data_IF_834343975868
#
_entry.id   IF_834343975868
#
_cell.length_a   1.000
_cell.length_b   1.000
_cell.length_c   1.000
_cell.angle_alpha   90.00
_cell.angle_beta   90.00
_cell.angle_gamma   90.00
#
_symmetry.space_group_name_H-M   'P 1'
#
loop_
_entity.id
_entity.type
_entity.pdbx_description
1 polymer ?
#
# COMPACT_ATOMS: atom_id res chain seq x y z
N UNK A 1 -3.33 -8.42 16.05
CA UNK A 1 -2.98 -7.56 14.93
C UNK A 1 -2.99 -8.25 13.70
N UNK A 2 -3.78 -8.25 12.91
CA UNK A 2 -3.99 -8.65 11.57
C UNK A 2 -2.77 -8.68 10.69
N UNK A 3 -1.60 -9.37 10.22
CA UNK A 3 -0.77 -9.18 9.41
C UNK A 3 -1.05 -8.89 7.85
N UNK A 4 -0.61 -7.46 8.14
CA UNK A 4 -0.80 -6.53 6.51
C UNK A 4 -0.44 -7.40 5.18
N UNK A 5 -0.55 -7.37 4.02
CA UNK A 5 -0.45 -8.12 3.39
C UNK A 5 0.98 -6.43 2.39
N UNK A 6 2.33 -6.83 2.00
CA UNK A 6 2.93 -5.91 0.98
C UNK A 6 1.77 -4.83 0.69
N UNK A 7 1.32 -5.06 0.00
CA UNK A 7 0.47 -4.11 -1.27
C UNK A 7 -0.59 -3.35 -0.44
N UNK A 8 -1.19 -3.68 0.80
CA UNK A 8 -1.98 -2.89 2.36
C UNK A 8 -0.55 -1.97 2.98
N UNK A 9 0.15 -2.67 3.02
CA UNK A 9 1.12 -1.98 3.52
C UNK A 9 1.45 -0.46 2.86
N UNK A 10 2.13 -1.33 1.41
CA UNK A 10 2.08 0.33 0.65
C UNK A 10 1.13 1.42 0.70
N UNK A 11 0.17 0.60 0.73
CA UNK A 11 -0.99 1.25 0.26
C UNK A 11 -1.19 2.33 1.20
N UNK A 12 -1.10 1.69 2.88
CA UNK A 12 -1.69 2.76 4.17
C UNK A 12 -0.17 3.74 4.24
N UNK A 13 0.79 3.74 3.47
CA UNK A 13 2.29 3.78 3.49
C UNK A 13 1.74 5.35 3.04
N UNK A 14 1.23 5.20 1.43
CA UNK A 14 0.66 6.37 0.32
C UNK A 14 -0.30 6.98 0.86
N UNK A 15 -1.37 6.49 1.57
CA UNK A 15 -2.46 7.08 2.06
C UNK A 15 -1.47 8.21 3.34
N UNK A 16 -0.65 7.95 3.88
CA UNK A 16 -0.33 8.95 5.21
C UNK A 16 0.24 9.78 4.60
N UNK A 17 1.19 9.40 3.45
CA UNK A 17 2.18 10.57 2.39
C UNK A 17 0.85 11.56 1.68
N UNK A 18 -0.20 11.30 1.01
CA UNK A 18 -0.98 12.02 0.32
C UNK A 18 -1.22 12.47 1.46
N UNK A 19 -2.13 12.70 2.62
CA UNK A 19 -2.36 13.23 4.13
C UNK A 19 -1.75 13.93 3.93
N UNK A 20 -0.06 13.84 4.44
CA UNK A 20 0.78 15.16 4.75
C UNK A 20 0.65 16.15 3.83
N UNK A 21 0.87 15.30 2.27
CA UNK A 21 1.07 16.82 1.23
C UNK A 21 0.01 17.78 1.15
N UNK A 22 -1.58 16.90 2.07
CA UNK A 22 -2.37 17.65 1.68
C UNK A 22 -2.75 18.57 3.11
N UNK A 23 -2.03 18.59 4.37
CA UNK A 23 -2.55 18.91 5.24
C UNK A 23 -1.40 19.59 6.36
N UNK A 24 0.15 19.19 5.64
CA UNK A 24 1.16 19.92 6.41
C UNK A 24 1.83 18.46 7.06
N UNK A 25 3.12 18.04 7.17
CA UNK A 25 3.87 17.24 8.38
C UNK A 25 2.67 17.17 9.16
N UNK A 26 2.37 15.74 9.21
CA UNK A 26 2.15 15.40 10.67
C UNK A 26 3.31 15.09 11.96
N UNK A 27 3.33 16.60 12.71
CA UNK A 27 4.54 16.40 13.84
C UNK A 27 3.94 15.65 14.58
N UNK A 28 4.46 13.78 14.43
CA UNK A 28 4.29 13.12 15.29
C UNK A 28 5.88 12.65 15.79
N UNK A 29 6.70 13.15 17.18
CA UNK A 29 7.68 12.53 17.28
C UNK A 29 7.56 11.15 18.20
N UNK A 30 6.41 10.39 18.34
CA UNK A 30 6.56 9.52 18.91
C UNK A 30 6.08 8.09 17.36
N UNK A 31 5.75 8.63 16.73
CA UNK A 31 5.72 7.56 15.60
C UNK A 31 6.79 7.61 15.20
N UNK A 32 7.72 8.96 14.99
CA UNK A 32 9.30 8.96 14.41
C UNK A 32 10.09 8.07 15.04
N UNK A 33 9.71 8.15 16.84
CA UNK A 33 10.60 7.34 17.64
C UNK A 33 10.40 5.57 17.64
N UNK A 34 9.32 5.30 17.23
CA UNK A 34 9.11 3.81 17.34
C UNK A 34 9.40 3.04 15.68
N UNK A 35 9.25 4.67 14.98
CA UNK A 35 9.88 4.21 13.25
C UNK A 35 10.97 4.28 13.78
N UNK A 36 11.95 4.83 14.08
CA UNK A 36 13.66 4.49 14.54
C UNK A 36 14.04 3.29 15.11
N UNK A 37 13.36 2.87 16.36
CA UNK A 37 13.37 1.79 17.14
C UNK A 37 13.13 0.41 16.19
N UNK A 38 12.22 0.53 15.44
CA UNK A 38 11.90 -0.64 14.13
C UNK A 38 13.70 -0.89 13.43
N UNK A 39 14.26 0.12 13.50
CA UNK A 39 15.58 -0.41 12.98
C UNK A 39 15.02 -0.58 11.50
N UNK A 40 16.47 -0.80 10.23
CA UNK A 40 16.84 -1.84 8.91
C UNK A 40 16.91 -0.08 8.11
N UNK A 41 16.33 -0.01 6.87
CA UNK A 41 16.30 0.72 6.16
C UNK A 41 15.75 2.16 5.93
N UNK A 42 15.22 2.63 5.65
CA UNK A 42 14.52 4.18 5.45
C UNK A 42 13.13 3.76 4.80
N UNK A 43 13.17 2.94 3.93
CA UNK A 43 11.40 2.21 3.54
C UNK A 43 11.08 1.05 4.85
N UNK A 44 11.68 0.61 5.84
CA UNK A 44 11.08 0.21 6.80
C UNK A 44 10.71 1.06 7.76
N UNK A 45 11.38 1.74 7.88
CA UNK A 45 11.08 2.90 9.09
C UNK A 45 9.97 3.89 8.65
N UNK A 46 9.73 4.04 7.10
CA UNK A 46 8.75 4.82 7.01
C UNK A 46 7.40 4.00 6.93
N UNK A 47 7.26 2.68 7.04
CA UNK A 47 6.32 1.89 6.79
C UNK A 47 5.90 1.90 8.08
N UNK A 48 6.76 1.58 8.99
CA UNK A 48 7.12 1.24 10.62
C UNK A 48 6.21 2.81 11.03
N UNK A 49 6.34 4.02 11.08
CA UNK A 49 5.96 5.38 11.17
C UNK A 49 4.12 5.38 10.64
N UNK A 50 4.39 5.15 9.51
CA UNK A 50 2.76 5.11 8.64
C UNK A 50 2.19 4.37 9.13
N UNK A 51 2.16 3.07 9.33
CA UNK A 51 1.71 1.89 10.33
C UNK A 51 1.06 2.55 11.89
N UNK A 52 1.97 3.00 12.23
CA UNK A 52 1.43 3.73 13.66
C UNK A 52 0.32 4.83 13.33
N UNK A 53 0.72 5.69 12.72
CA UNK A 53 -0.08 6.97 12.13
C UNK A 53 -1.51 6.20 11.97
N UNK A 54 -1.22 5.49 10.45
CA UNK A 54 -2.28 4.82 10.57
C UNK A 54 -3.47 4.37 11.19
N UNK A 55 -2.77 3.24 12.21
CA UNK A 55 -3.41 2.95 13.62
C UNK A 55 -4.22 4.16 14.43
N UNK A 56 -3.21 4.78 14.73
CA UNK A 56 -4.13 5.69 15.74
C UNK A 56 -5.09 6.10 14.98
N UNK A 57 -4.85 6.65 13.89
CA UNK A 57 -6.04 8.05 13.09
C UNK A 57 -7.07 6.75 12.34
N UNK A 58 -7.11 5.40 12.97
CA UNK A 58 -8.60 4.76 12.15
C UNK A 58 -8.11 4.41 10.81
N UNK A 59 -7.15 4.76 9.95
CA UNK A 59 -7.07 4.35 8.66
C UNK A 59 -6.85 3.00 8.18
N UNK A 60 -6.04 1.97 9.31
CA UNK A 60 -6.10 0.67 9.30
C UNK A 60 -7.62 -0.25 9.03
N UNK A 61 -8.34 0.46 10.23
CA UNK A 61 -9.81 0.31 11.00
C UNK A 61 -10.67 0.18 9.07
N UNK A 62 -10.66 1.65 8.57
CA UNK A 62 -10.80 2.19 7.06
C UNK A 62 -10.71 1.47 6.03
N UNK A 63 -9.67 0.45 6.13
CA UNK A 63 -9.05 -0.31 5.12
C UNK A 63 -9.56 -1.68 5.10
N UNK A 64 -9.32 -2.37 6.41
CA UNK A 64 -10.64 -3.21 6.27
C UNK A 64 -11.83 -3.03 6.28
N UNK A 65 -12.66 -2.03 6.51
CA UNK A 65 -14.18 -2.22 5.79
C UNK A 65 -14.14 -2.14 4.97
N UNK A 66 -12.79 -1.33 4.09
CA UNK A 66 -13.17 -1.01 2.57
C UNK A 66 -12.48 -2.48 1.63
N UNK A 67 -11.81 -3.15 2.10
CA UNK A 67 -11.42 -4.80 1.96
C UNK A 67 -12.85 -5.59 2.12
N UNK A 68 -13.60 -5.53 3.06
CA UNK A 68 -14.53 -6.26 2.95
C UNK A 68 -16.23 -5.71 2.21
N UNK A 69 -16.11 -4.12 2.09
CA UNK A 69 -17.12 -4.09 1.02
C UNK A 69 -16.63 -4.52 -0.15
N UNK A 70 -15.19 -4.50 -0.66
CA UNK A 70 -14.86 -5.03 -1.84
C UNK A 70 -15.16 -6.39 -2.30
N UNK A 71 -14.63 -6.95 -1.33
CA UNK A 71 -15.09 -8.42 -1.03
C UNK A 71 -16.94 -9.01 -1.61
N UNK A 72 -17.14 -8.22 -0.95
CA UNK A 72 -19.39 -8.68 -1.04
C UNK A 72 -19.32 -7.55 -2.17
N UNK A 73 -18.84 -6.69 -2.57
CA UNK A 73 -18.87 -6.20 -4.11
C UNK A 73 -18.98 -7.06 -5.01
N UNK A 74 -17.51 -7.65 -5.22
CA UNK A 74 -16.77 -8.68 -5.97
C UNK A 74 -17.93 -10.50 -6.30
N UNK A 75 -18.05 -10.56 -4.82
CA UNK A 75 -19.19 -11.92 -4.52
C UNK A 75 -20.60 -11.56 -5.47
N UNK A 76 -21.39 -10.36 -5.07
CA UNK A 76 -22.18 -9.89 -5.84
C UNK A 76 -22.45 -9.76 -7.44
N UNK A 77 -20.89 -9.15 -7.83
CA UNK A 77 -20.80 -9.18 -9.26
C UNK A 77 -20.57 -10.76 -9.98
N UNK A 78 -20.17 -11.33 -9.13
CA UNK A 78 -19.58 -13.05 -9.55
C UNK A 78 -21.10 -13.74 -9.49
N UNK A 79 -22.20 -13.44 -8.80
CA UNK A 79 -23.24 -13.88 -8.31
C UNK A 79 -24.49 -13.40 -10.01
N UNK A 80 -24.46 -12.39 -10.58
CA UNK A 80 -24.55 -11.76 -11.51
C UNK A 80 -23.76 -12.16 -12.96
N UNK A 81 -23.17 -12.37 -12.63
CA UNK A 81 -22.35 -12.72 -13.94
C UNK A 81 -22.50 -14.45 -14.14
N UNK A 82 -23.32 -15.35 -12.54
CA UNK A 82 -23.35 -16.46 -13.10
C UNK A 82 -24.95 -16.82 -13.48
N UNK A 83 -25.53 -15.40 -12.95
CA UNK A 83 -27.27 -15.60 -13.72
C UNK A 83 -27.41 -14.55 -15.10
N UNK A 84 -26.37 -14.01 -15.42
CA UNK A 84 -26.44 -13.41 -16.68
C UNK A 84 -26.01 -14.62 -17.76
N UNK A 85 -24.94 -14.97 -17.53
CA UNK A 85 -24.49 -16.17 -18.07
C UNK A 85 -25.57 -17.68 -18.53
N UNK A 86 -26.52 -18.04 -17.21
CA UNK A 86 -27.32 -18.55 -17.74
C UNK A 86 -28.52 -18.08 -18.13
N UNK A 87 -29.31 -16.64 -17.87
CA UNK A 87 -29.72 -15.69 -19.01
C UNK A 87 -29.33 -16.07 -20.38
N UNK A 88 -28.21 -15.84 -20.53
CA UNK A 88 -27.49 -15.87 -22.38
C UNK A 88 -28.13 -17.50 -22.47
N UNK A 89 -27.98 -18.60 -21.83
CA UNK A 89 -27.96 -19.70 -22.64
C UNK A 89 -29.18 -20.09 -22.64
N UNK A 90 -30.00 -19.39 -21.94
CA UNK A 90 -31.88 -19.26 -22.03
C UNK A 90 -31.81 -18.51 -23.19
N UNK A 91 -31.81 -17.72 -23.07
CA UNK A 91 -31.83 -16.82 -24.59
C UNK A 91 -31.69 -17.32 -25.78
N UNK A 92 -30.52 -18.40 -26.01
CA UNK A 92 -29.93 -19.07 -26.96
C UNK A 92 -30.76 -19.91 -27.24
N UNK A 93 -31.06 -20.85 -26.36
CA UNK A 93 -32.11 -22.17 -26.53
C UNK A 93 -33.43 -22.08 -26.55
N UNK A 94 -33.75 -21.20 -26.07
CA UNK A 94 -35.19 -21.04 -25.21
C UNK A 94 -35.92 -22.28 -24.67
N UNK A 95 -37.15 -22.96 -24.43
CA UNK A 95 -37.90 -23.48 -24.09
C UNK A 95 -37.82 -25.03 -24.41
N UNK A 96 -37.05 -24.94 -26.07
CA UNK A 96 -37.32 -26.01 -26.11
C UNK A 96 -38.76 -26.32 -27.44
N UNK A 97 -39.06 -25.69 -27.26
CA UNK A 97 -41.09 -26.22 -27.86
C UNK A 97 -40.72 -25.17 -29.87
N UNK A 98 -39.63 -25.17 -29.94
CA UNK A 98 -39.25 -23.72 -31.73
C UNK A 98 -38.04 -24.72 -31.52
N UNK A 99 -37.62 -24.72 -32.80
CA UNK A 99 -35.81 -25.02 -33.39
C UNK A 99 -35.35 -24.15 -32.45
N UNK A 100 -33.76 -24.03 -32.44
CA UNK A 100 -33.16 -22.57 -32.23
C UNK A 100 -32.18 -22.27 -33.15
N UNK A 101 -32.68 -21.41 -34.04
CA UNK A 101 -31.84 -20.42 -35.20
C UNK A 101 -30.43 -20.33 -34.51
N UNK A 102 -29.29 -20.83 -35.12
CA UNK A 102 -27.93 -21.37 -34.80
C UNK A 102 -26.99 -20.14 -34.35
N UNK A 103 -27.74 -19.07 -35.46
CA UNK A 103 -27.05 -18.07 -35.76
C UNK A 103 -27.33 -16.90 -34.77
N UNK A 104 -28.42 -16.88 -34.15
CA UNK A 104 -29.18 -15.72 -33.27
C UNK A 104 -29.17 -16.58 -31.82
N UNK A 105 -28.59 -17.98 -31.72
CA UNK A 105 -27.63 -18.36 -30.66
C UNK A 105 -26.81 -17.99 -30.46
N UNK A 106 -25.57 -18.10 -31.60
CA UNK A 106 -23.97 -17.32 -31.58
C UNK A 106 -24.28 -16.20 -30.74
N UNK A 107 -25.07 -15.05 -31.74
CA UNK A 107 -25.09 -13.75 -31.31
C UNK A 107 -25.36 -13.61 -30.38
N UNK A 108 -26.31 -14.58 -29.44
CA UNK A 108 -26.60 -14.27 -28.17
C UNK A 108 -25.64 -14.28 -27.13
N UNK A 109 -25.17 -15.72 -27.02
CA UNK A 109 -24.08 -16.15 -26.79
C UNK A 109 -22.17 -15.63 -26.86
N UNK A 110 -22.47 -15.08 -27.94
CA UNK A 110 -21.14 -14.31 -28.29
C UNK A 110 -21.00 -12.88 -28.57
N UNK A 111 -21.97 -12.31 -29.16
CA UNK A 111 -21.97 -10.81 -29.33
C UNK A 111 -21.81 -9.89 -28.72
N UNK A 112 -22.14 -10.03 -27.96
CA UNK A 112 -21.80 -8.56 -26.84
C UNK A 112 -20.21 -8.80 -25.95
N UNK A 113 -20.25 -10.68 -25.81
CA UNK A 113 -18.66 -10.82 -25.23
C UNK A 113 -17.77 -10.75 -26.33
N UNK A 114 -18.10 -11.03 -27.63
CA UNK A 114 -16.67 -10.56 -28.70
C UNK A 114 -16.68 -9.00 -29.39
N UNK A 115 -17.53 -8.00 -28.80
CA UNK A 115 -17.74 -6.80 -28.85
C UNK A 115 -16.89 -6.08 -27.61
N UNK A 116 -17.36 -6.53 -26.53
CA UNK A 116 -16.53 -6.03 -25.23
C UNK A 116 -14.72 -6.54 -24.95
N UNK A 117 -14.70 -7.52 -25.87
CA UNK A 117 -13.50 -7.82 -25.77
C UNK A 117 -12.17 -7.40 -26.93
N UNK A 118 -12.99 -6.93 -27.90
CA UNK A 118 -12.65 -6.37 -28.91
C UNK A 118 -12.42 -4.70 -28.52
N UNK A 119 -12.82 -4.37 -27.96
CA UNK A 119 -12.81 -3.25 -27.43
C UNK A 119 -12.16 -2.87 -26.17
N UNK A 120 -11.97 -3.83 -25.34
CA UNK A 120 -10.71 -4.35 -24.29
C UNK A 120 -9.46 -4.19 -24.95
N UNK A 121 -9.27 -5.00 -26.43
CA UNK A 121 -8.14 -5.26 -26.79
C UNK A 121 -7.55 -3.60 -28.06
N UNK A 122 -8.62 -3.18 -28.48
CA UNK A 122 -8.44 -1.69 -29.30
C UNK A 122 -8.14 -0.97 -28.13
N UNK A 123 -8.24 -0.62 -27.24
CA UNK A 123 -7.87 0.42 -25.69
C UNK A 123 -6.76 -0.12 -25.11
N UNK A 124 -6.46 -1.03 -25.63
CA UNK A 124 -4.92 -1.21 -25.60
C UNK A 124 -3.72 -1.32 -26.05
N UNK A 125 -4.36 -0.97 -27.40
CA UNK A 125 -3.18 -0.96 -28.35
C UNK A 125 -3.81 0.61 -28.61
N UNK A 126 -4.65 1.19 -28.28
CA UNK A 126 -4.93 2.98 -28.75
C UNK A 126 -5.14 3.92 -27.15
N UNK A 127 -4.85 3.21 -25.91
CA UNK A 127 -4.84 3.62 -24.88
C UNK A 127 -2.95 4.21 -24.34
N UNK A 128 -2.91 5.33 -25.12
CA UNK A 128 -1.54 6.15 -25.25
C UNK A 128 -1.97 7.04 -23.12
N UNK A 129 -1.17 7.66 -23.38
CA UNK A 129 -1.02 8.62 -21.68
C UNK A 129 -2.40 8.88 -21.19
N UNK A 130 -3.33 8.61 -21.84
CA UNK A 130 -5.17 9.41 -21.53
C UNK A 130 -6.06 8.40 -20.68
N UNK A 131 -5.33 6.93 -20.31
CA UNK A 131 -6.07 5.55 -19.17
C UNK A 131 -6.76 7.10 -18.07
N UNK A 132 -6.72 8.15 -17.91
CA UNK A 132 -6.86 8.98 -17.09
C UNK A 132 -8.95 8.51 -16.62
N UNK A 133 -9.32 8.35 -17.82
CA UNK A 133 -10.99 8.29 -17.65
C UNK A 133 -11.78 7.48 -17.19
N UNK A 134 -11.33 6.23 -16.94
CA UNK A 134 -11.42 4.73 -15.97
C UNK A 134 -11.28 5.22 -14.70
N UNK A 135 -9.98 6.10 -14.39
CA UNK A 135 -9.74 6.38 -13.18
C UNK A 135 -10.82 7.32 -12.63
N UNK A 136 -11.18 8.44 -13.52
CA UNK A 136 -11.51 9.19 -12.74
C UNK A 136 -13.11 8.51 -12.36
N UNK A 137 -13.81 7.53 -13.42
CA UNK A 137 -15.16 7.21 -12.98
C UNK A 137 -15.06 6.56 -11.77
N UNK A 138 -13.73 5.98 -11.18
CA UNK A 138 -13.34 4.74 -10.13
C UNK A 138 -13.26 5.44 -8.76
N UNK A 139 -12.56 7.12 -8.76
CA UNK A 139 -12.39 7.70 -7.86
C UNK A 139 -13.84 8.38 -7.51
N UNK A 140 -14.55 8.78 -8.56
CA UNK A 140 -16.48 9.56 -8.52
C UNK A 140 -16.84 8.50 -7.81
N UNK A 141 -17.04 7.04 -8.31
CA UNK A 141 -17.71 5.80 -7.58
C UNK A 141 -17.02 5.55 -6.56
N UNK A 142 -15.88 5.91 -5.87
CA UNK A 142 -15.06 5.61 -4.90
C UNK A 142 -15.94 6.51 -3.51
N UNK A 143 -15.98 7.96 -4.26
CA UNK A 143 -16.29 9.00 -3.36
C UNK A 143 -17.87 8.50 -2.73
N UNK A 144 -18.53 8.28 -3.83
CA UNK A 144 -20.04 7.76 -3.44
C UNK A 144 -20.03 6.84 -2.78
N UNK A 145 -19.14 6.00 -2.77
CA UNK A 145 -19.55 4.26 -1.61
C UNK A 145 -18.98 4.78 -0.56
N UNK A 146 -17.65 5.72 -0.62
CA UNK A 146 -17.28 5.70 0.61
C UNK A 146 -18.62 6.61 1.41
N UNK A 147 -18.54 5.15 3.25
CA UNK A 147 -19.39 5.95 4.01
C UNK A 147 -18.43 6.86 4.55
N UNK A 148 -17.35 7.00 4.86
CA UNK A 148 -16.50 8.01 5.42
C UNK A 148 -15.25 8.91 5.00
N UNK A 149 -15.29 9.63 5.54
CA UNK A 149 -14.10 10.93 4.68
C UNK A 149 -12.59 10.09 5.02
N UNK A 150 -12.86 9.34 5.89
CA UNK A 150 -11.28 8.15 6.07
C UNK A 150 -11.22 7.28 5.02
N UNK A 151 -12.43 6.77 4.75
CA UNK A 151 -12.28 5.78 3.44
C UNK A 151 -11.94 6.25 1.79
N UNK A 152 -12.71 7.68 1.72
CA UNK A 152 -12.32 8.72 0.77
C UNK A 152 -10.85 8.55 0.57
N UNK A 153 -9.98 8.69 1.55
CA UNK A 153 -8.20 9.27 1.36
C UNK A 153 -8.00 7.68 1.19
N UNK A 154 -8.35 6.43 1.01
CA UNK A 154 -7.72 5.30 0.89
C UNK A 154 -7.87 4.81 -0.65
N UNK A 155 -8.82 5.61 -1.67
CA UNK A 155 -9.06 5.13 -3.09
C UNK A 155 -7.90 5.66 -4.26
N UNK A 156 -7.65 7.29 -3.35
CA UNK A 156 -6.81 8.01 -4.70
C UNK A 156 -5.33 7.30 -4.09
N UNK A 157 -4.48 7.01 -3.21
CA UNK A 157 -3.25 6.35 -2.47
C UNK A 157 -3.24 5.21 -3.38
N UNK A 158 -4.42 4.17 -3.55
CA UNK A 158 -4.35 3.04 -4.58
C UNK A 158 -4.39 3.50 -5.94
N UNK A 159 -4.67 4.05 -6.61
CA UNK A 159 -4.89 4.58 -7.70
C UNK A 159 -3.60 4.89 -8.03
N UNK A 160 -3.01 6.33 -7.46
CA UNK A 160 -1.64 6.43 -7.50
C UNK A 160 -0.73 5.41 -7.69
N UNK A 161 -0.66 4.40 -6.49
CA UNK A 161 -0.13 3.18 -6.11
C UNK A 161 0.46 2.58 -7.62
N UNK A 162 -1.10 2.28 -8.49
CA UNK A 162 -1.50 1.12 -9.05
C UNK A 162 -0.86 1.71 -10.91
N UNK A 163 -0.99 3.27 -10.55
CA UNK A 163 -0.61 4.17 -11.69
C UNK A 163 0.71 4.15 -12.18
N UNK A 164 1.61 4.22 -11.37
CA UNK A 164 2.93 4.24 -11.36
C UNK A 164 3.99 2.98 -11.94
N UNK A 165 2.89 1.83 -12.15
CA UNK A 165 3.72 0.59 -12.78
C UNK A 165 2.80 -0.03 -13.49
N UNK A 166 1.73 0.74 -13.94
CA UNK A 166 0.86 0.93 -14.92
C UNK A 166 -0.20 -0.25 -14.65
N UNK A 167 -0.25 -0.85 -13.68
CA UNK A 167 -1.09 -2.06 -13.45
C UNK A 167 -2.66 -2.05 -13.24
N UNK A 168 -2.93 -0.35 -13.04
CA UNK A 168 -4.63 -0.87 -12.87
C UNK A 168 -5.44 -1.03 -13.90
N UNK A 169 -4.38 -0.81 -15.26
CA UNK A 169 -5.22 -1.59 -16.57
C UNK A 169 -5.38 -3.17 -16.37
N UNK A 170 -4.25 -3.91 -15.53
CA UNK A 170 -4.02 -5.67 -15.56
C UNK A 170 -5.28 -5.75 -14.14
N UNK A 171 -5.53 -5.01 -13.24
CA UNK A 171 -6.31 -5.45 -12.37
C UNK A 171 -7.83 -5.10 -13.12
N UNK A 172 -8.06 -4.27 -13.60
CA UNK A 172 -9.08 -3.73 -14.24
C UNK A 172 -9.46 -5.20 -15.32
N UNK A 173 -8.78 -5.34 -15.97
CA UNK A 173 -8.68 -6.52 -17.08
C UNK A 173 -8.75 -8.20 -16.36
N UNK A 174 -8.14 -8.04 -15.28
CA UNK A 174 -8.34 -9.40 -14.44
C UNK A 174 -10.30 -9.66 -13.82
N UNK A 175 -10.43 -8.25 -13.37
CA UNK A 175 -11.72 -8.45 -12.99
C UNK A 175 -13.00 -8.33 -13.86
N UNK A 176 -12.35 -8.09 -15.10
CA UNK A 176 -13.50 -8.01 -15.94
C UNK A 176 -13.49 -9.46 -16.78
N UNK A 177 -11.75 -9.46 -17.31
CA UNK A 177 -12.17 -11.13 -18.19
C UNK A 177 -12.25 -12.24 -17.16
N UNK A 178 -12.33 -11.87 -15.73
CA UNK A 178 -12.66 -13.22 -14.42
C UNK A 178 -14.48 -13.29 -14.69
N UNK A 179 -14.96 -12.16 -14.63
CA UNK A 179 -16.13 -11.86 -14.88
C UNK A 179 -16.76 -12.46 -15.97
N UNK A 180 -16.71 -12.01 -17.12
CA UNK A 180 -17.01 -13.05 -18.78
C UNK A 180 -16.21 -13.96 -18.32
N UNK A 181 -15.38 -14.78 -17.92
CA UNK A 181 -14.98 -16.18 -17.67
C UNK A 181 -15.96 -16.95 -17.28
N UNK A 182 -16.67 -16.31 -15.99
CA UNK A 182 -17.22 -17.11 -14.99
C UNK A 182 -18.70 -17.00 -15.77
N UNK A 183 -19.12 -15.95 -16.26
CA UNK A 183 -20.48 -15.75 -16.93
C UNK A 183 -20.63 -16.56 -18.06
N UNK A 184 -19.58 -16.74 -18.82
CA UNK A 184 -19.35 -17.99 -20.34
C UNK A 184 -19.34 -19.44 -19.52
N UNK A 185 -18.73 -19.40 -18.46
CA UNK A 185 -18.50 -20.81 -17.74
C UNK A 185 -19.97 -21.66 -17.40
N UNK A 186 -20.78 -20.46 -16.70
CA UNK A 186 -22.20 -20.17 -16.27
C UNK A 186 -23.14 -20.45 -17.74
N UNK A 187 -22.74 -19.95 -18.60
CA UNK A 187 -23.22 -20.41 -20.02
C UNK A 187 -23.45 -21.25 -20.46
N UNK A 188 -21.99 -22.22 -20.76
CA UNK A 188 -22.05 -23.42 -21.26
C UNK A 188 -22.57 -23.95 -20.11
N UNK A 189 -22.22 -24.37 -19.06
CA UNK A 189 -23.05 -25.43 -18.13
C UNK A 189 -24.66 -25.56 -18.45
N UNK A 190 -24.89 -24.45 -18.32
CA UNK A 190 -26.38 -24.61 -18.82
C UNK A 190 -26.88 -24.55 -20.01
N UNK A 191 -26.50 -24.45 -21.03
CA UNK A 191 -26.17 -25.30 -22.31
C UNK A 191 -26.10 -26.15 -22.56
N UNK A 192 -25.70 -26.91 -21.52
CA UNK A 192 -25.03 -28.61 -21.80
C UNK A 192 -25.89 -29.25 -20.84
N UNK A 193 -26.30 -28.37 -19.86
CA UNK A 193 -27.43 -28.92 -19.02
C UNK A 193 -29.07 -29.00 -19.45
N UNK A 194 -29.45 -27.87 -20.27
CA UNK A 194 -30.19 -27.86 -21.52
C UNK A 194 -30.61 -29.31 -22.47
N UNK A 195 -29.20 -28.94 -22.83
CA UNK A 195 -28.96 -29.79 -24.65
C UNK A 195 -29.15 -31.91 -23.89
N UNK A 196 -28.84 -31.85 -22.68
CA UNK A 196 -28.72 -33.14 -22.24
C UNK A 196 -30.10 -33.44 -21.51
N UNK A 197 -30.85 -32.48 -20.97
CA UNK A 197 -32.32 -32.62 -20.61
C UNK A 197 -33.23 -32.63 -22.14
N UNK A 198 -33.25 -31.62 -22.89
CA UNK A 198 -34.44 -32.00 -23.90
C UNK A 198 -33.54 -31.77 -25.35
N UNK A 199 -34.73 -32.46 -25.91
CA UNK A 199 -34.22 -32.41 -27.57
C UNK A 199 -34.64 -31.08 -28.65
N UNK A 200 -33.52 -30.54 -28.98
CA UNK A 200 -33.53 -29.51 -29.41
C UNK A 200 -33.44 -29.65 -31.09
N UNK A 201 -34.36 -28.59 -31.43
CA UNK A 201 -34.21 -28.66 -33.30
C UNK A 201 -33.38 -27.44 -34.04
N UNK A 202 -32.65 -27.70 -34.51
CA UNK A 202 -31.26 -26.48 -35.16
C UNK A 202 -31.71 -26.00 -36.92
N UNK A 203 -31.74 -24.43 -37.12
CA UNK A 203 -32.21 -24.40 -38.12
C UNK A 203 -31.53 -23.05 -37.93
N UNK A 204 -31.36 -22.41 -39.29
CA UNK A 204 -30.69 -20.83 -39.99
C UNK A 204 -32.20 -20.27 -40.77
N UNK A 205 -32.17 -19.74 -40.40
CA UNK A 205 -33.44 -18.64 -41.02
C UNK A 205 -33.10 -17.36 -41.81
N UNK A 206 -33.42 -16.92 -42.73
CA UNK A 206 -32.94 -15.35 -43.33
C UNK A 206 -33.51 -15.18 -44.82
N UNK A 207 -33.60 -13.90 -44.53
CA UNK A 207 -34.25 -13.13 -45.63
C UNK A 207 -33.48 -13.05 -46.98
N UNK A 208 -32.03 -12.45 -46.44
CA UNK A 208 -31.07 -11.85 -46.95
C UNK A 208 -30.06 -12.74 -47.91
N UNK A 209 -29.68 -13.66 -47.02
CA UNK A 209 -28.59 -14.01 -47.09
C UNK A 209 -28.92 -15.57 -47.50
N UNK A 210 -27.74 -15.88 -48.49
CA UNK A 210 -27.61 -17.28 -49.61
C UNK A 210 -27.21 -18.77 -48.93
N UNK A 211 -27.81 -19.54 -49.04
CA UNK A 211 -27.74 -20.87 -48.17
C UNK A 211 -25.92 -21.02 -48.52
N UNK A 212 -24.69 -20.59 -49.40
CA UNK A 212 -24.06 -20.87 -48.83
C UNK A 212 -23.20 -20.17 -48.59
N UNK A 213 -23.26 -19.08 -48.33
CA UNK A 213 -23.27 -17.86 -46.98
C UNK A 213 -23.19 -18.77 -45.39
N UNK A 214 -24.27 -19.20 -45.43
CA UNK A 214 -24.33 -19.98 -43.90
C UNK A 214 -23.43 -21.75 -43.98
N UNK A 215 -22.83 -21.99 -45.29
CA UNK A 215 -22.61 -23.26 -45.53
C UNK A 215 -20.85 -22.21 -44.91
N UNK A 216 -20.63 -21.59 -45.47
CA UNK A 216 -19.09 -21.14 -45.53
C UNK A 216 -18.89 -20.60 -43.86
N UNK A 217 -19.66 -20.04 -43.56
CA UNK A 217 -19.94 -19.24 -42.20
C UNK A 217 -19.60 -20.29 -40.92
N UNK A 218 -20.48 -21.60 -41.52
CA UNK A 218 -20.68 -22.94 -40.19
C UNK A 218 -19.32 -23.55 -40.51
N UNK A 219 -18.47 -23.41 -42.00
CA UNK A 219 -17.54 -24.18 -41.67
C UNK A 219 -15.95 -23.52 -41.04
N UNK A 220 -16.33 -22.16 -41.53
CA UNK A 220 -15.49 -20.98 -41.02
C UNK A 220 -14.95 -21.35 -39.60
N UNK A 221 -16.49 -20.52 -38.88
CA UNK A 221 -16.64 -21.08 -37.44
C UNK A 221 -15.93 -22.60 -36.63
N UNK A 222 -16.53 -23.38 -37.52
CA UNK A 222 -16.15 -24.82 -37.05
C UNK A 222 -14.87 -25.46 -37.24
N UNK A 223 -13.96 -24.81 -37.78
CA UNK A 223 -12.44 -25.32 -38.41
C UNK A 223 -11.55 -25.20 -36.79
N UNK A 224 -11.34 -23.99 -35.95
CA UNK A 224 -11.22 -24.16 -34.91
C UNK A 224 -11.52 -25.12 -33.91
N UNK A 225 -13.06 -25.13 -33.49
CA UNK A 225 -13.49 -26.37 -32.45
C UNK A 225 -13.01 -27.94 -33.43
N UNK A 226 -13.18 -28.04 -34.65
CA UNK A 226 -12.35 -29.42 -35.56
C UNK A 226 -11.17 -29.89 -35.04
N UNK A 227 -10.57 -28.69 -35.01
CA UNK A 227 -8.93 -29.12 -34.42
C UNK A 227 -8.67 -29.85 -33.09
N UNK A 228 -10.11 -29.65 -31.82
CA UNK A 228 -9.85 -30.02 -30.88
C UNK A 228 -10.98 -30.91 -30.27
N UNK A 229 -11.62 -31.56 -31.82
CA UNK A 229 -12.27 -33.03 -31.31
C UNK A 229 -13.98 -32.54 -31.69
N UNK A 230 -14.36 -31.62 -31.62
CA UNK A 230 -15.64 -31.36 -31.88
C UNK A 230 -15.80 -31.45 -33.31
N UNK A 231 -16.99 -32.27 -33.16
CA UNK A 231 -17.99 -32.82 -34.98
C UNK A 231 -18.69 -31.28 -35.32
N UNK A 232 -18.40 -31.46 -36.69
CA UNK A 232 -19.47 -30.30 -37.52
C UNK A 232 -20.21 -31.04 -38.59
N UNK A 233 -21.24 -30.32 -38.62
CA UNK A 233 -22.65 -30.87 -39.25
C UNK A 233 -22.37 -30.86 -40.80
N UNK A 234 -22.38 -31.76 -41.85
CA UNK A 234 -22.06 -32.29 -42.97
C UNK A 234 -22.29 -30.67 -43.92
N UNK A 235 -21.79 -30.52 -45.25
CA UNK A 235 -22.59 -29.41 -45.97
C UNK A 235 -24.17 -29.83 -46.49
N UNK A 236 -24.74 -30.82 -46.46
CA UNK A 236 -26.00 -31.40 -46.84
C UNK A 236 -26.68 -31.26 -45.65
N UNK A 237 -26.38 -31.63 -44.38
CA UNK A 237 -27.26 -30.99 -43.22
C UNK A 237 -27.04 -29.84 -42.61
N UNK A 238 -25.95 -28.69 -43.30
CA UNK A 238 -26.59 -27.00 -43.30
C UNK A 238 -27.69 -26.84 -44.17
N UNK A 239 -26.99 -27.13 -45.46
CA UNK A 239 -28.33 -26.98 -46.40
C UNK A 239 -29.69 -27.33 -45.81
N UNK A 240 -30.02 -28.64 -45.74
CA UNK A 240 -31.28 -29.44 -45.27
C UNK A 240 -31.84 -28.34 -43.81
N UNK A 241 -30.97 -27.89 -43.31
CA UNK A 241 -31.54 -27.17 -41.78
C UNK A 241 -31.82 -26.38 -42.12
N UNK A 242 -32.15 -25.36 -43.15
CA UNK A 242 -32.33 -23.79 -43.80
C UNK A 242 -33.49 -23.98 -43.55
N UNK A 243 -34.40 -24.52 -43.74
CA UNK A 243 -36.12 -24.38 -44.17
C UNK A 243 -36.86 -25.18 -42.78
N UNK A 244 -36.28 -25.84 -42.46
CA UNK A 244 -36.93 -26.40 -41.37
C UNK A 244 -35.52 -27.45 -40.35
N UNK A 245 -36.05 -27.96 -39.06
CA UNK A 245 -35.54 -28.75 -38.13
C UNK A 245 -35.39 -30.17 -38.79
N UNK A 246 -33.95 -30.80 -38.68
CA UNK A 246 -33.66 -32.13 -38.92
C UNK A 246 -33.84 -32.68 -37.80
N UNK A 247 -34.84 -33.70 -38.10
CA UNK A 247 -35.24 -34.19 -37.14
C UNK A 247 -34.61 -35.59 -36.73
N UNK A 248 -33.01 -35.95 -37.25
CA UNK A 248 -32.51 -37.31 -36.75
C UNK A 248 -31.24 -36.61 -36.32
N UNK A 249 -31.05 -38.02 -35.03
CA UNK A 249 -30.07 -37.61 -34.20
C UNK A 249 -29.17 -37.14 -34.43
N UNK A 250 -27.92 -37.96 -35.71
CA UNK A 250 -27.05 -37.16 -36.12
C UNK A 250 -26.85 -35.73 -35.91
N UNK A 251 -27.55 -35.04 -37.04
CA UNK A 251 -27.73 -34.25 -37.27
C UNK A 251 -28.05 -32.87 -36.13
N UNK A 252 -28.69 -32.99 -34.88
CA UNK A 252 -28.54 -32.69 -33.65
C UNK A 252 -27.87 -32.48 -32.99
N UNK A 253 -26.91 -33.93 -33.13
CA UNK A 253 -25.79 -34.13 -32.00
C UNK A 253 -24.35 -33.27 -32.94
N UNK A 254 -24.45 -33.23 -34.24
CA UNK A 254 -23.70 -32.02 -34.94
C UNK A 254 -23.86 -30.95 -34.56
N UNK A 255 -24.74 -30.22 -34.98
CA UNK A 255 -25.31 -28.89 -34.37
C UNK A 255 -25.30 -28.60 -33.23
N UNK A 256 -25.30 -29.56 -31.75
CA UNK A 256 -24.91 -29.24 -30.55
C UNK A 256 -23.50 -28.95 -30.27
N UNK A 257 -22.62 -30.21 -30.78
CA UNK A 257 -21.12 -30.12 -30.62
C UNK A 257 -20.70 -28.99 -31.20
N UNK A 258 -21.38 -28.58 -33.07
CA UNK A 258 -20.63 -27.47 -33.20
C UNK A 258 -20.66 -25.84 -32.17
N UNK A 259 -22.46 -26.04 -31.48
CA UNK A 259 -22.24 -24.64 -31.04
C UNK A 259 -21.55 -24.68 -30.01
N UNK A 260 -21.58 -26.24 -29.28
CA UNK A 260 -20.50 -26.20 -27.81
C UNK A 260 -19.13 -25.63 -28.16
N UNK A 261 -19.02 -26.00 -29.48
CA UNK A 261 -16.97 -25.81 -29.62
C UNK A 261 -17.11 -24.31 -29.88
N UNK A 262 -17.95 -23.83 -31.22
CA UNK A 262 -17.67 -22.65 -30.83
C UNK A 262 -17.82 -21.69 -29.54
N UNK A 263 -18.99 -21.93 -28.64
CA UNK A 263 -19.03 -20.95 -27.97
C UNK A 263 -17.46 -21.38 -26.72
N UNK A 264 -16.97 -22.65 -26.77
CA UNK A 264 -15.64 -22.82 -25.71
C UNK A 264 -14.60 -22.40 -26.72
N UNK A 265 -14.39 -22.31 -28.20
CA UNK A 265 -13.29 -22.09 -28.68
C UNK A 265 -13.03 -20.33 -28.82
N UNK A 266 -14.32 -19.47 -29.39
CA UNK A 266 -14.41 -17.87 -29.14
C UNK A 266 -15.18 -17.59 -28.12
N UNK A 267 -15.72 -18.35 -27.10
CA UNK A 267 -16.04 -17.56 -26.07
C UNK A 267 -15.08 -17.68 -24.61
N UNK A 268 -15.12 -18.86 -24.45
CA UNK A 268 -14.54 -19.39 -22.94
C UNK A 268 -12.99 -19.00 -23.21
N UNK A 269 -12.67 -19.29 -24.59
CA UNK A 269 -10.99 -19.91 -24.21
C UNK A 269 -10.32 -18.06 -23.97
N UNK A 270 -10.85 -17.50 -25.11
CA UNK A 270 -10.10 -15.97 -25.33
C UNK A 270 -10.48 -15.63 -23.49
N UNK A 271 -11.39 -15.80 -23.37
CA UNK A 271 -11.21 -14.88 -21.86
C UNK A 271 -10.85 -15.78 -20.35
N UNK A 272 -10.33 -16.73 -20.87
CA UNK A 272 -9.79 -17.61 -20.10
C UNK A 272 -7.64 -17.22 -19.88
N UNK A 273 -7.46 -17.21 -21.46
CA UNK A 273 -6.16 -17.22 -21.68
C UNK A 273 -6.06 -15.21 -21.33
N UNK A 274 -6.96 -14.45 -21.99
CA UNK A 274 -6.87 -13.43 -21.36
C UNK A 274 -6.69 -12.71 -19.37
N UNK A 275 -7.88 -13.68 -19.24
CA UNK A 275 -7.77 -13.74 -17.40
C UNK A 275 -6.09 -14.16 -16.98
N UNK A 276 -5.89 -14.83 -17.48
CA UNK A 276 -4.78 -15.55 -17.15
C UNK A 276 -3.10 -14.48 -17.39
N UNK A 277 -3.13 -14.07 -18.40
CA UNK A 277 -2.36 -13.15 -18.88
C UNK A 277 -2.17 -11.72 -18.10
N UNK A 278 -3.25 -11.11 -17.51
CA UNK A 278 -3.82 -10.24 -16.74
C UNK A 278 -3.84 -10.70 -15.14
N UNK A 279 -4.10 -12.20 -14.85
CA UNK A 279 -3.40 -12.05 -13.59
C UNK A 279 -1.90 -12.62 -13.52
N UNK A 280 -1.11 -12.92 -14.84
CA UNK A 280 0.18 -13.29 -14.15
C UNK A 280 1.04 -11.32 -14.32
N UNK A 281 0.28 -10.99 -14.94
CA UNK A 281 1.01 -9.40 -15.40
C UNK A 281 0.99 -8.59 -13.75
N UNK A 282 -0.26 -8.95 -13.02
CA UNK A 282 -0.99 -8.43 -12.25
C UNK A 282 -0.01 -8.83 -10.87
N UNK A 283 0.26 -10.24 -11.17
CA UNK A 283 1.58 -10.75 -9.46
C UNK A 283 2.36 -10.29 -10.40
N UNK A 284 3.22 -10.18 -10.97
CA UNK A 284 4.28 -10.08 -11.68
C UNK A 284 4.82 -8.40 -11.15
N UNK A 285 3.45 -7.96 -11.68
CA UNK A 285 3.56 -5.95 -11.05
C UNK A 285 3.62 -5.49 -9.47
N UNK A 286 2.76 -6.29 -9.29
CA UNK A 286 2.54 -6.65 -7.72
C UNK A 286 3.35 -6.57 -6.92
N UNK A 287 4.46 -7.42 -7.23
CA UNK A 287 5.80 -8.01 -6.78
C UNK A 287 6.62 -7.16 -6.78
N UNK A 288 6.36 -6.27 -7.79
CA UNK A 288 8.12 -5.43 -8.49
C UNK A 288 7.23 -3.92 -7.73
N UNK A 289 6.29 -3.51 -6.95
CA UNK A 289 6.24 -2.86 -6.01
C UNK A 289 6.74 -1.91 -5.01
N UNK A 290 7.24 -0.76 -4.94
CA UNK A 290 8.03 -0.26 -4.01
C UNK A 290 7.94 0.95 -3.76
N UNK A 291 8.39 1.65 -2.31
CA UNK A 291 8.45 2.82 -2.19
C UNK A 291 9.36 3.30 -3.08
N UNK A 292 8.81 5.10 -3.44
CA UNK A 292 9.59 5.70 -4.34
C UNK A 292 9.72 7.04 -3.39
N UNK A 293 11.65 6.31 -2.19
CA UNK A 293 11.89 7.49 -1.89
C UNK A 293 12.20 8.82 -1.84
N UNK A 294 12.40 9.10 -3.41
CA UNK A 294 12.67 9.86 -3.79
C UNK A 294 11.63 10.89 -3.92
N UNK A 295 10.19 10.73 -3.63
CA UNK A 295 8.87 11.58 -3.67
C UNK A 295 9.52 12.84 -2.26
N UNK A 296 9.10 13.83 -2.65
CA UNK A 296 9.14 14.65 -1.57
C UNK A 296 8.62 14.30 -0.12
N UNK A 297 7.44 14.11 -0.18
CA UNK A 297 6.92 13.39 1.37
C UNK A 297 7.96 12.71 1.93
N UNK A 298 8.45 11.81 1.24
CA UNK A 298 9.35 10.52 1.76
C UNK A 298 10.63 11.22 2.16
N UNK A 299 11.50 12.07 0.86
CA UNK A 299 12.83 12.23 1.46
C UNK A 299 12.72 13.30 2.61
N UNK A 300 11.79 14.31 2.83
CA UNK A 300 11.37 15.32 3.99
C UNK A 300 11.91 14.47 5.12
N UNK A 301 11.06 13.16 5.49
CA UNK A 301 11.31 12.45 6.40
C UNK A 301 12.33 11.53 6.87
N UNK A 302 13.65 11.59 6.06
CA UNK A 302 14.98 10.94 5.93
C UNK A 302 15.35 11.60 7.26
N UNK A 303 15.31 12.64 7.58
CA UNK A 303 16.40 13.59 8.31
C UNK A 303 15.88 13.14 9.69
N UNK A 304 14.33 12.44 10.15
CA UNK A 304 13.71 12.70 11.20
C UNK A 304 13.90 10.59 11.49
N UNK A 305 13.98 9.85 10.27
CA UNK A 305 13.48 8.66 10.42
C UNK A 305 15.25 8.36 10.21
N UNK A 306 15.83 8.77 9.18
CA UNK A 306 17.71 8.27 9.60
C UNK A 306 18.54 9.73 9.86
N UNK A 307 18.52 9.38 10.99
CA UNK A 307 19.67 10.73 11.93
C UNK A 307 20.68 10.41 11.53
N UNK A 308 21.33 11.36 10.40
CA UNK A 308 22.74 10.71 10.27
C UNK A 308 23.82 10.97 11.54
N UNK A 309 24.39 10.48 12.18
CA UNK A 309 25.50 10.41 12.83
C UNK A 309 26.75 10.53 12.39
N UNK A 310 26.57 10.18 11.06
CA UNK A 310 27.71 11.12 9.92
C UNK A 310 27.12 12.03 9.46
N UNK A 311 27.29 13.32 10.39
CA UNK A 311 27.49 15.06 9.81
C UNK A 311 29.02 14.63 9.56
N UNK A 312 29.46 14.19 8.58
CA UNK A 312 30.96 14.30 8.34
C UNK A 312 31.39 16.01 8.81
N UNK A 313 31.98 16.06 9.80
CA UNK A 313 32.39 17.29 10.29
C UNK A 313 32.92 18.19 9.45
N UNK A 314 31.65 19.42 9.29
CA UNK A 314 32.71 20.62 9.03
C UNK A 314 33.44 20.23 11.07
N UNK A 315 34.23 20.42 11.00
CA UNK A 315 35.14 20.51 12.24
C UNK A 315 34.69 22.13 12.75
N UNK A 316 33.71 22.46 13.17
CA UNK A 316 33.41 23.83 13.66
C UNK A 316 34.23 23.99 14.73
N UNK A 317 35.36 24.47 15.12
CA UNK A 317 36.64 24.97 15.64
C UNK A 317 35.56 25.37 16.92
N UNK A 318 36.15 25.12 18.15
CA UNK A 318 34.92 24.96 19.38
C UNK A 318 35.28 26.90 19.50
N UNK A 319 34.16 27.26 19.97
CA UNK A 319 34.17 28.92 19.97
C UNK A 319 35.48 29.51 20.55
N UNK A 320 36.11 30.30 20.50
CA UNK A 320 37.18 30.74 20.81
C UNK A 320 37.08 31.48 22.20
N UNK A 321 35.65 31.92 22.74
CA UNK A 321 35.45 31.75 24.31
C UNK A 321 34.03 31.61 24.44
N UNK A 322 33.53 30.54 25.11
CA UNK A 322 32.58 30.25 25.85
C UNK A 322 32.18 30.64 26.84
N UNK A 323 31.36 31.75 26.81
CA UNK A 323 30.51 32.21 28.24
C UNK A 323 30.81 31.20 29.59
N UNK A 324 31.42 31.78 30.37
CA UNK A 324 31.50 30.64 31.62
C UNK A 324 29.85 30.74 32.14
N UNK A 325 29.72 29.23 32.80
CA UNK A 325 28.53 29.02 33.50
C UNK A 325 28.71 29.55 34.84
N UNK A 326 28.39 31.13 35.44
CA UNK A 326 28.07 31.44 36.44
C UNK A 326 26.53 30.67 37.17
N UNK A 327 26.67 29.85 38.15
CA UNK A 327 25.55 29.85 38.84
C UNK A 327 24.68 30.42 38.98
N UNK A 328 23.50 29.63 39.28
CA UNK A 328 22.38 30.61 39.40
C UNK A 328 22.32 30.44 41.02
N UNK A 329 22.32 31.83 40.92
CA UNK A 329 22.13 32.74 42.25
C UNK A 329 20.91 32.34 42.86
N UNK A 330 20.07 31.60 43.01
CA UNK A 330 18.86 31.08 42.66
C UNK A 330 18.21 29.96 44.10
N UNK A 331 17.44 30.86 44.66
CA UNK A 331 16.70 30.45 46.26
C UNK A 331 16.70 29.20 46.12
N UNK A 332 17.48 28.44 47.28
CA UNK A 332 17.51 27.17 47.86
C UNK A 332 15.97 26.51 48.21
N UNK A 333 15.29 26.50 47.52
CA UNK A 333 13.84 25.88 47.80
C UNK A 333 13.26 25.08 47.02
N UNK A 334 14.46 24.44 46.07
CA UNK A 334 13.78 23.26 45.40
C UNK A 334 14.60 22.10 45.73
N UNK A 335 14.05 21.04 46.49
CA UNK A 335 14.49 19.98 45.97
C UNK A 335 14.84 19.28 44.77
N UNK A 336 14.20 19.66 44.22
CA UNK A 336 13.83 18.61 42.47
C UNK A 336 15.05 18.70 42.06
N UNK A 337 15.42 17.12 42.14
CA UNK A 337 16.47 16.70 40.35
C UNK A 337 15.84 16.18 39.26
N UNK A 338 16.90 16.80 38.30
CA UNK A 338 16.14 16.30 37.01
C UNK A 338 17.32 16.07 36.01
N UNK A 339 16.73 14.47 35.29
CA UNK A 339 18.01 14.06 34.34
C UNK A 339 17.59 14.43 32.84
N UNK A 340 18.25 14.97 31.95
CA UNK A 340 17.86 15.36 30.35
C UNK A 340 18.77 14.68 29.86
N UNK A 341 18.42 14.12 28.26
CA UNK A 341 19.52 14.04 27.32
C UNK A 341 19.48 14.94 26.15
N UNK A 342 20.61 14.83 25.85
CA UNK A 342 20.87 16.02 24.41
C UNK A 342 20.94 15.07 23.31
N UNK A 343 20.27 15.20 22.10
CA UNK A 343 20.23 14.60 20.91
C UNK A 343 20.79 13.24 21.17
N UNK A 344 20.09 12.21 21.66
CA UNK A 344 20.84 11.22 22.12
C UNK A 344 20.31 10.47 20.91
N UNK A 345 20.93 9.09 20.54
CA UNK A 345 20.86 8.28 19.29
C UNK A 345 20.02 7.21 20.22
N UNK A 346 19.00 6.51 19.14
CA UNK A 346 18.53 5.35 19.64
C UNK A 346 18.49 3.78 20.32
N UNK A 347 20.07 4.39 20.21
CA UNK A 347 20.40 2.79 20.37
C UNK A 347 21.09 3.17 21.91
N UNK A 348 20.81 3.69 22.75
CA UNK A 348 21.01 4.36 23.65
C UNK A 348 19.59 4.17 24.67
N UNK A 349 19.75 2.50 25.84
CA UNK A 349 18.23 2.78 26.65
C UNK A 349 17.82 3.96 27.49
N UNK A 350 17.06 5.16 27.26
CA UNK A 350 16.26 5.76 27.68
C UNK A 350 15.26 5.56 28.32
N UNK A 351 14.18 6.30 29.37
CA UNK A 351 15.61 6.23 30.29
C UNK A 351 16.24 5.77 31.40
N UNK A 352 17.29 5.87 31.88
CA UNK A 352 17.94 4.47 32.85
C UNK A 352 17.58 4.53 34.05
N UNK A 353 17.44 3.54 34.93
CA UNK A 353 16.72 3.41 36.16
C UNK A 353 17.50 4.79 37.43
N UNK A 354 15.92 5.22 37.61
CA UNK A 354 16.15 6.69 38.28
C UNK A 354 16.02 6.39 39.79
N UNK A 355 17.13 7.23 40.32
CA UNK A 355 16.90 7.12 41.65
C UNK A 355 14.98 7.86 42.33
N UNK A 356 14.61 7.52 43.70
CA UNK A 356 13.64 8.10 44.05
C UNK A 356 13.76 9.75 43.76
N UNK A 357 12.66 10.03 43.77
CA UNK A 357 12.76 11.76 43.81
C UNK A 357 13.62 12.35 42.48
N UNK A 358 14.31 11.63 41.48
CA UNK A 358 14.82 12.36 40.23
C UNK A 358 13.59 12.02 38.48
N UNK A 359 13.43 12.90 38.16
CA UNK A 359 12.54 13.07 37.21
C UNK A 359 13.20 13.42 35.86
N UNK A 360 12.40 12.12 35.28
CA UNK A 360 13.24 12.64 33.66
C UNK A 360 12.20 13.05 32.94
N UNK A 361 13.29 14.45 32.16
CA UNK A 361 12.62 15.87 31.46
C UNK A 361 12.81 14.94 29.85
N UNK A 362 13.37 13.69 29.58
CA UNK A 362 13.21 13.34 28.19
C UNK A 362 14.43 13.49 27.41
N UNK A 363 14.70 13.27 26.10
CA UNK A 363 15.57 13.63 25.21
C UNK A 363 15.15 15.29 24.12
N UNK A 364 16.24 15.96 24.01
CA UNK A 364 15.89 17.19 23.68
C UNK A 364 16.40 17.13 22.03
N UNK A 365 15.71 16.66 21.49
CA UNK A 365 16.05 16.46 19.72
C UNK A 365 15.03 17.13 19.19
N UNK A 366 13.97 18.20 19.24
CA UNK A 366 13.67 19.34 18.56
C UNK A 366 13.89 20.30 19.41
N UNK A 367 12.98 21.40 18.63
CA UNK A 367 13.43 23.06 18.94
C UNK A 367 12.21 23.29 20.14
N UNK A 368 11.03 22.25 19.90
CA UNK A 368 10.00 22.69 20.62
C UNK A 368 10.44 22.08 22.11
N UNK A 369 11.04 20.55 22.16
CA UNK A 369 11.18 20.06 22.99
C UNK A 369 11.87 20.87 24.05
N UNK A 370 13.69 21.42 23.83
CA UNK A 370 14.11 22.31 24.24
C UNK A 370 13.54 23.60 25.31
N UNK A 371 12.55 24.23 24.01
CA UNK A 371 11.66 25.77 24.35
C UNK A 371 10.88 25.25 25.55
N UNK A 372 10.30 24.22 25.47
CA UNK A 372 9.37 23.91 26.69
C UNK A 372 9.97 23.39 28.46
N UNK A 373 11.22 22.79 28.05
CA UNK A 373 12.14 22.49 28.87
C UNK A 373 12.65 23.28 29.80
N UNK A 374 13.07 24.53 29.14
CA UNK A 374 13.54 25.80 29.53
C UNK A 374 12.62 26.71 30.15
N UNK A 375 11.57 27.06 29.09
CA UNK A 375 10.46 27.43 30.01
C UNK A 375 9.88 26.98 31.05
N UNK A 376 9.76 25.50 31.39
CA UNK A 376 9.77 25.30 33.27
C UNK A 376 10.47 25.40 33.80
N UNK A 377 12.04 25.11 33.68
CA UNK A 377 13.21 25.28 34.38
C UNK A 377 12.98 26.55 34.74
N UNK A 378 12.69 27.85 34.17
CA UNK A 378 12.79 28.77 34.23
C UNK A 378 11.44 29.57 35.59
N UNK A 379 11.07 28.94 35.30
CA UNK A 379 9.60 28.60 36.18
C UNK A 379 9.63 27.97 37.66
N UNK A 380 10.51 26.92 37.73
CA UNK A 380 10.88 25.68 39.06
C UNK A 380 12.21 25.37 38.44
N UNK A 381 13.31 26.48 38.75
CA UNK A 381 14.57 25.93 38.22
C UNK A 381 15.09 24.46 39.27
N UNK A 382 15.45 23.77 39.11
CA UNK A 382 16.06 22.26 40.04
C UNK A 382 17.06 22.37 40.57
N UNK A 383 17.07 22.21 41.63
CA UNK A 383 18.02 21.91 42.78
C UNK A 383 19.63 21.18 41.68
N UNK A 384 19.60 20.14 41.37
CA UNK A 384 20.19 19.68 41.04
C UNK A 384 19.69 18.93 39.21
N UNK A 385 20.68 19.14 38.17
CA UNK A 385 20.48 18.81 37.17
C UNK A 385 21.88 18.09 36.38
N UNK A 386 21.45 16.64 35.61
CA UNK A 386 22.42 15.89 35.01
C UNK A 386 21.98 16.26 33.72
N UNK A 387 23.31 16.25 32.37
CA UNK A 387 22.93 16.52 31.19
C UNK A 387 23.50 15.79 30.59
N UNK A 388 22.70 14.50 30.01
CA UNK A 388 23.56 13.48 28.91
C UNK A 388 23.59 13.69 27.68
N UNK A 389 25.36 12.96 27.50
CA UNK A 389 25.53 13.78 26.18
C UNK A 389 26.07 12.41 25.64
N UNK A 390 25.85 12.31 24.07
CA UNK A 390 26.67 11.02 23.47
C UNK A 390 27.93 11.37 23.13
N UNK A 391 29.23 11.01 23.52
CA UNK A 391 30.03 11.35 23.05
C UNK A 391 30.70 10.72 22.09
N UNK A 392 30.24 10.38 21.54
CA UNK A 392 30.50 9.57 19.67
C UNK A 392 30.23 10.81 19.18
N UNK A 393 29.54 12.07 19.20
CA UNK A 393 29.15 12.85 18.47
C UNK A 393 30.28 14.56 18.82
N UNK A 394 30.24 14.94 17.92
CA UNK A 394 31.62 15.87 18.08
C UNK A 394 30.68 17.33 19.22
N UNK A 395 31.75 17.37 19.83
CA UNK A 395 30.76 18.84 21.13
C UNK A 395 30.39 20.26 19.76
N UNK A 396 29.64 20.30 19.41
CA UNK A 396 29.46 21.22 18.51
C UNK A 396 29.25 22.67 19.07
N UNK A 397 29.06 23.72 18.74
CA UNK A 397 28.39 25.06 19.65
C UNK A 397 26.89 25.57 20.20
N UNK A 398 26.41 24.49 18.91
CA UNK A 398 24.86 24.53 19.12
C UNK A 398 24.47 23.39 20.77
N UNK A 399 25.04 22.21 21.13
CA UNK A 399 25.22 21.31 21.83
C UNK A 399 25.72 22.40 22.59
N UNK A 400 26.78 22.76 22.66
CA UNK A 400 27.63 23.29 24.02
C UNK A 400 27.06 24.81 24.24
N UNK A 401 26.36 25.33 23.91
CA UNK A 401 25.32 26.69 23.80
C UNK A 401 24.24 26.22 24.44
N UNK A 402 23.29 25.21 24.03
CA UNK A 402 22.33 24.21 25.08
C UNK A 402 22.82 23.92 26.39
N UNK A 403 23.62 23.14 26.36
CA UNK A 403 24.62 22.80 28.19
C UNK A 403 24.35 24.18 28.93
N UNK A 404 25.47 25.38 28.48
CA UNK A 404 25.83 26.45 29.42
C UNK A 404 24.25 26.79 29.21
N UNK A 405 22.94 27.01 28.59
CA UNK A 405 21.71 27.45 28.65
C UNK A 405 20.85 26.83 29.93
N UNK A 406 21.15 25.14 29.18
CA UNK A 406 20.44 24.67 30.47
C UNK A 406 20.97 24.84 32.38
N UNK A 407 22.35 24.53 31.93
CA UNK A 407 23.36 24.69 33.03
C UNK A 407 22.63 25.91 34.32
N UNK A 408 22.88 26.80 33.45
CA UNK A 408 22.22 28.67 33.84
C UNK A 408 20.89 28.65 34.40
N UNK A 409 19.90 27.12 33.97
CA UNK A 409 18.65 27.28 34.86
C UNK A 409 18.29 26.29 35.88
N UNK A 410 19.83 25.87 36.35
CA UNK A 410 19.50 24.99 37.40
C UNK A 410 20.32 25.51 39.21
N UNK A 411 20.47 25.28 40.28
CA UNK A 411 21.25 25.12 41.28
C UNK A 411 22.26 24.56 40.96
N UNK A 412 22.87 23.48 40.92
CA UNK A 412 24.01 22.50 40.34
C UNK A 412 24.13 21.91 39.29
N UNK A 413 24.72 21.79 37.58
CA UNK A 413 24.97 20.86 36.91
C UNK A 413 25.65 20.37 36.63
N UNK A 414 25.67 18.70 36.26
CA UNK A 414 26.73 18.16 35.63
C UNK A 414 26.71 17.55 34.30
N UNK A 415 27.39 17.55 33.69
CA UNK A 415 27.59 16.46 32.21
C UNK A 415 27.85 15.39 32.35
N UNK A 416 26.93 14.51 32.00
CA UNK A 416 26.63 13.02 32.37
C UNK A 416 27.68 12.24 30.45
N UNK A 417 29.13 12.44 30.54
CA UNK A 417 28.97 11.51 29.01
C UNK A 417 29.01 10.05 29.05
N UNK A 418 28.30 9.73 27.97
CA UNK A 418 27.27 7.97 28.01
C UNK A 418 28.34 7.02 27.49
N UNK A 419 28.32 6.01 28.35
CA UNK A 419 29.14 4.84 27.67
C UNK A 419 29.02 4.42 26.36
N UNK A 420 29.76 3.88 25.99
CA UNK A 420 29.49 3.53 24.07
C UNK A 420 28.69 1.93 24.54
N UNK A 421 27.39 2.16 23.14
CA UNK A 421 26.98 1.18 23.14
C UNK A 421 27.29 0.18 23.20
N UNK A 422 26.12 -1.62 23.31
CA UNK A 422 27.28 -2.65 23.20
C UNK A 422 27.87 -2.95 22.09
N UNK A 423 28.71 -3.08 21.83
CA UNK A 423 29.68 -3.42 20.29
C UNK A 423 30.58 -2.53 19.65
N UNK A 424 30.55 -1.19 20.43
CA UNK A 424 30.78 -0.22 19.99
C UNK A 424 32.25 0.74 21.13
N UNK A 425 32.80 1.27 20.25
CA UNK A 425 34.48 1.61 20.73
C UNK A 425 34.13 3.24 21.00
N UNK A 426 34.60 4.03 22.13
CA UNK A 426 34.62 5.78 21.78
C UNK A 426 35.54 5.59 21.37
N UNK A 427 36.02 6.70 20.06
CA UNK A 427 36.40 7.57 19.80
C UNK A 427 37.71 8.60 21.09
N UNK A 428 38.76 8.23 21.13
CA UNK A 428 39.52 8.71 22.70
C UNK A 428 39.61 9.89 22.01
N UNK A 429 39.85 10.56 20.73
CA UNK A 429 40.09 12.07 20.48
C UNK A 429 39.20 12.84 20.71
N UNK A 430 38.02 12.55 20.16
CA UNK A 430 36.39 12.76 20.35
C UNK A 430 36.19 12.80 21.78
N UNK A 431 36.17 12.14 22.73
CA UNK A 431 35.98 12.14 23.91
C UNK A 431 37.04 12.99 24.89
N UNK A 432 38.19 13.24 24.27
CA UNK A 432 39.15 14.81 24.68
C UNK A 432 38.79 15.89 24.06
N UNK A 433 38.08 15.83 22.84
CA UNK A 433 37.16 17.19 22.70
C UNK A 433 36.15 17.49 23.66
N UNK A 434 35.32 16.62 24.08
CA UNK A 434 34.45 16.33 25.16
C UNK A 434 34.72 17.31 26.40
N UNK A 435 35.67 16.55 26.76
CA UNK A 435 36.92 17.18 28.23
C UNK A 435 36.84 18.19 28.06
N UNK A 436 37.77 18.83 27.24
CA UNK A 436 38.10 19.85 26.74
C UNK A 436 37.35 21.08 26.72
N UNK A 437 35.75 21.24 25.96
CA UNK A 437 35.14 21.61 25.94
C UNK A 437 34.32 21.83 27.42
N UNK A 438 33.70 21.05 28.07
CA UNK A 438 33.25 20.95 29.18
C UNK A 438 34.33 21.61 30.78
N UNK A 439 35.32 21.19 30.41
CA UNK A 439 36.75 22.07 30.92
C UNK A 439 36.49 23.16 30.89
N UNK A 440 36.47 23.96 29.41
CA UNK A 440 36.35 25.77 29.09
C UNK A 440 34.95 26.00 29.14
N UNK A 441 33.55 25.86 30.14
CA UNK A 441 32.49 25.61 30.21
C UNK A 441 32.51 26.01 31.75
N UNK A 442 33.62 25.54 32.26
CA UNK A 442 34.11 25.62 34.26
C UNK A 442 32.68 24.48 34.97
N UNK A 443 32.01 23.00 33.37
CA UNK A 443 31.13 22.66 34.05
C UNK A 443 31.46 21.29 34.07
N UNK A 444 30.98 20.59 35.83
CA UNK A 444 31.68 19.58 36.34
C UNK A 444 30.83 18.52 35.43
N UNK A 445 31.54 17.26 34.38
CA UNK A 445 31.41 16.32 34.06
C UNK A 445 31.71 14.73 34.66
N UNK A 446 30.95 13.89 34.23
CA UNK A 446 31.47 12.61 34.74
C UNK A 446 31.19 11.73 33.71
N UNK A 447 32.43 10.28 33.17
CA UNK A 447 31.74 9.17 32.50
C UNK A 447 31.45 8.49 32.80
N UNK A 448 30.88 8.09 34.39
CA UNK A 448 30.22 7.32 35.16
C UNK A 448 28.69 8.20 35.12
N UNK A 449 27.78 7.34 35.39
CA UNK A 449 25.87 7.75 35.90
C UNK A 449 26.07 8.28 36.64
N UNK A 450 25.53 10.41 36.97
CA UNK A 450 25.79 10.53 38.36
C UNK A 450 24.14 10.58 39.24
N UNK A 451 24.03 9.27 39.26
CA UNK A 451 22.41 8.92 39.58
C UNK A 451 22.57 9.19 40.92
N UNK A 452 24.13 8.39 41.62
CA UNK A 452 24.24 8.89 43.48
C UNK A 452 23.76 10.86 43.96
N UNK A 453 24.75 11.00 42.94
CA UNK A 453 24.87 12.97 42.92
C UNK A 453 23.31 13.67 42.80
N UNK A 454 23.04 13.21 41.80
CA UNK A 454 21.30 13.23 41.78
C UNK A 454 20.88 13.20 42.71
N UNK A 455 20.48 12.02 43.51
CA UNK A 455 19.85 11.95 44.35
C UNK A 455 20.04 12.46 46.10
N UNK A 456 21.61 12.42 46.20
CA UNK A 456 21.98 12.91 47.73
C UNK A 456 22.56 14.32 47.70
N UNK A 457 23.37 14.70 46.23
CA UNK A 457 24.33 15.98 46.01
C UNK A 457 25.86 15.70 46.52
N UNK A 458 25.78 14.89 46.94
CA UNK A 458 26.94 13.84 46.91
C UNK A 458 27.98 12.96 46.31
N UNK A 459 29.14 12.88 46.10
CA UNK A 459 29.47 12.13 45.39
C UNK A 459 29.70 10.45 45.40
#
# INVERSE_FOLDING_TARGET
MTDLTPLQQLWLTETVRLREEHAGPLEDQEANRLARHAGGDLATRVHARARWLADRDGLSEALGHWLQGARLALLAMALLAIISGAGLAFAALGDGQLPVNVFWALGSLLGLNLILLLSWALGLLFAGEHGASLGRLWLWLSEKLARDAKAAQLAPALLLLLQRKKLNRWAIGLLVHGLWLLAMLSALVLLLTLMATRRYGFVWETTILRGDTFVALTQALGALPALIGFSLPSEAMIRASGDSALNIENARQAWAAWLVGVVLVYGLLPRLLLALLCLWRWKRGRAALSLDLNLPGYSQLREALMPSSERLGVKDAAPQQLHRVEGATGTQDSDGALLVAIELDDQYPWPPQLPHGVKDAGILDSRESRQKLLEQMTRFPPARLAIACDPRRSPDRGSLALIAELARNAGASRAWLLPAPPGQVLDAERLGDWHAALQQLELPFSDGAPLSWLETGHD
#
